data_IF_007838497965
#
_entry.id   IF_007838497965
#
_cell.length_a   1.000
_cell.length_b   1.000
_cell.length_c   1.000
_cell.angle_alpha   90.00
_cell.angle_beta   90.00
_cell.angle_gamma   90.00
#
_symmetry.space_group_name_H-M   'P 1'
#
loop_
_entity.id
_entity.type
_entity.pdbx_description
1 polymer ?
#
# COMPACT_ATOMS: atom_id res chain seq x y z
N UNK A 1 -24.73 -1.00 17.23
CA UNK A 1 -23.56 -0.02 17.51
C UNK A 1 -23.17 0.35 15.90
N UNK A 2 -23.80 1.10 15.63
CA UNK A 2 -22.59 1.71 14.40
C UNK A 2 -21.33 1.53 14.31
N UNK A 3 -20.87 0.86 13.16
CA UNK A 3 -19.06 1.30 12.99
C UNK A 3 -18.88 2.23 12.46
N UNK A 4 -18.31 2.91 13.10
CA UNK A 4 -18.07 4.57 12.77
C UNK A 4 -17.01 4.63 11.92
N UNK A 5 -16.40 3.30 11.56
CA UNK A 5 -15.21 3.26 10.58
C UNK A 5 -15.27 2.37 9.32
N UNK A 6 -15.40 2.99 8.10
CA UNK A 6 -15.04 2.12 7.01
C UNK A 6 -13.35 2.05 6.96
N UNK A 7 -12.84 0.91 6.35
CA UNK A 7 -12.18 0.39 5.76
C UNK A 7 -11.36 2.01 4.98
N UNK A 8 -10.36 2.02 5.26
CA UNK A 8 -9.47 3.40 5.36
C UNK A 8 -10.04 4.33 6.24
N UNK A 9 -9.34 5.13 6.98
CA UNK A 9 -9.60 6.75 7.03
C UNK A 9 -9.45 7.54 6.17
N UNK A 10 -10.34 8.47 5.80
CA UNK A 10 -10.48 8.47 4.57
C UNK A 10 -10.14 10.60 4.20
N UNK A 11 -9.20 10.99 5.26
CA UNK A 11 -9.45 12.44 4.81
C UNK A 11 -7.75 12.92 5.75
N UNK A 12 -6.63 12.02 5.37
CA UNK A 12 -5.62 11.84 6.03
C UNK A 12 -4.80 12.91 5.10
N UNK A 13 -3.83 13.66 5.80
CA UNK A 13 -2.54 14.08 5.09
C UNK A 13 -1.64 12.54 4.84
N UNK A 14 -0.86 13.34 3.71
CA UNK A 14 0.18 12.16 3.29
C UNK A 14 1.57 12.48 4.16
N UNK A 15 2.21 11.35 3.63
CA UNK A 15 3.51 11.47 4.12
C UNK A 15 4.70 10.64 3.25
N UNK A 16 5.75 11.11 2.91
CA UNK A 16 6.66 9.90 2.18
C UNK A 16 7.57 9.69 3.38
N UNK A 17 7.57 8.46 3.04
CA UNK A 17 8.55 7.81 4.11
C UNK A 17 9.18 6.54 2.80
N UNK A 18 10.44 6.40 3.77
CA UNK A 18 11.66 5.47 3.30
C UNK A 18 11.20 4.05 3.51
N UNK A 19 11.00 3.18 2.13
CA UNK A 19 10.93 1.95 2.29
C UNK A 19 11.66 1.03 1.78
N UNK A 20 11.51 -0.30 1.60
CA UNK A 20 12.29 -1.32 1.03
C UNK A 20 11.99 -1.30 -0.41
N UNK A 21 11.28 -0.56 -0.90
CA UNK A 21 11.29 -0.10 -2.52
C UNK A 21 11.36 1.38 -2.92
N UNK A 22 11.93 1.75 -2.03
CA UNK A 22 12.48 3.71 -2.56
C UNK A 22 11.39 4.37 -0.91
N UNK A 23 11.26 5.26 -1.90
CA UNK A 23 10.47 6.13 -1.26
C UNK A 23 8.54 6.11 -1.62
N UNK A 24 8.07 6.06 -0.63
CA UNK A 24 6.31 5.60 -0.88
C UNK A 24 5.63 6.95 -0.07
N UNK A 25 4.60 7.41 -0.68
CA UNK A 25 3.66 7.94 0.08
C UNK A 25 2.40 7.08 0.63
N UNK A 26 2.47 7.70 2.00
CA UNK A 26 1.42 6.71 2.80
C UNK A 26 0.52 7.80 3.44
N UNK A 27 -0.81 7.45 4.29
CA UNK A 27 -1.06 8.39 4.98
C UNK A 27 -0.46 8.59 6.05
N UNK A 28 -0.63 9.62 6.56
CA UNK A 28 -0.32 10.23 7.92
C UNK A 28 -1.15 9.30 8.90
N UNK A 29 -0.53 8.48 10.05
CA UNK A 29 -1.60 7.33 10.37
C UNK A 29 -1.08 8.15 12.18
N UNK A 30 0.30 8.40 12.20
CA UNK A 30 0.51 9.48 13.39
C UNK A 30 -0.86 10.51 14.08
N UNK A 31 -0.64 11.09 13.35
CA UNK A 31 -1.67 12.26 13.63
C UNK A 31 -2.93 11.97 13.83
N UNK A 32 -3.57 10.61 13.44
CA UNK A 32 -5.03 10.49 13.36
C UNK A 32 -5.13 9.07 14.62
N UNK A 33 -3.89 8.21 14.51
CA UNK A 33 -4.37 7.28 15.87
C UNK A 33 -5.27 7.47 16.76
N UNK A 34 -5.55 8.65 17.17
CA UNK A 34 -6.34 8.45 18.76
C UNK A 34 -7.72 9.52 18.57
N UNK A 35 -8.29 9.44 17.29
CA UNK A 35 -9.22 9.56 16.76
C UNK A 35 -10.28 8.86 16.75
N UNK A 36 -9.41 7.35 17.60
CA UNK A 36 -10.99 6.40 17.59
C UNK A 36 -10.81 5.66 19.37
N UNK A 37 -11.91 6.04 20.06
CA UNK A 37 -11.72 5.20 21.23
C UNK A 37 -12.08 3.79 20.98
N UNK A 38 -12.38 2.86 19.81
CA UNK A 38 -12.48 2.15 19.81
C UNK A 38 -11.94 1.05 18.83
N UNK A 39 -11.55 -0.10 18.73
CA UNK A 39 -11.15 -0.45 17.69
C UNK A 39 -11.33 -0.52 15.99
N UNK A 40 -10.64 0.09 15.17
CA UNK A 40 -11.08 0.21 13.97
C UNK A 40 -10.51 -0.50 12.95
N UNK A 41 -10.84 -1.27 12.59
CA UNK A 41 -10.44 -2.34 10.59
C UNK A 41 -10.25 -1.72 10.24
N UNK A 42 -10.39 -0.13 9.60
CA UNK A 42 -9.58 0.49 8.61
C UNK A 42 -8.09 1.46 9.65
N UNK A 43 -8.08 1.37 10.86
CA UNK A 43 -6.37 1.43 11.21
C UNK A 43 -5.70 1.29 9.79
N UNK A 44 -5.01 2.33 9.62
CA UNK A 44 -4.05 1.96 8.40
C UNK A 44 -2.53 1.65 8.89
N UNK A 45 -2.99 0.66 9.07
CA UNK A 45 -1.63 -0.33 9.25
C UNK A 45 -0.87 -0.66 8.19
N UNK A 46 -1.32 -0.30 7.23
CA UNK A 46 0.13 -0.32 6.03
C UNK A 46 0.89 0.82 6.34
N UNK A 47 0.21 1.64 6.15
CA UNK A 47 0.82 3.51 6.68
C UNK A 47 1.55 3.23 7.85
N UNK A 48 1.54 2.63 9.14
CA UNK A 48 1.71 2.50 9.98
C UNK A 48 2.80 1.38 10.25
N UNK A 49 3.12 0.26 9.76
CA UNK A 49 3.80 -0.41 8.96
C UNK A 49 4.56 -0.25 8.77
N UNK A 50 4.60 0.75 7.23
CA UNK A 50 5.63 0.94 6.72
C UNK A 50 6.63 2.34 7.10
N UNK A 51 5.74 2.81 7.95
CA UNK A 51 6.87 4.16 8.26
C UNK A 51 7.45 3.63 9.71
N UNK A 52 7.46 2.14 10.25
CA UNK A 52 8.29 1.78 11.48
C UNK A 52 9.44 1.12 10.85
N UNK A 53 8.61 -0.12 9.83
CA UNK A 53 9.62 -1.24 9.45
C UNK A 53 9.87 -1.47 8.36
N UNK A 54 9.12 -0.30 7.59
CA UNK A 54 9.55 -0.07 6.02
C UNK A 54 9.33 -0.98 5.21
N UNK A 55 8.48 -2.40 5.54
CA UNK A 55 7.99 -3.63 4.86
C UNK A 55 6.58 -4.12 5.36
N UNK A 56 5.87 -4.29 4.21
CA UNK A 56 4.51 -4.65 4.79
C UNK A 56 4.85 -6.26 4.38
N UNK A 57 4.07 -6.70 5.26
CA UNK A 57 3.92 -8.24 5.40
C UNK A 57 5.00 -9.05 5.20
N UNK A 58 6.38 -8.80 5.82
CA UNK A 58 7.71 -9.07 5.75
C UNK A 58 7.73 -10.48 5.01
N UNK A 59 7.07 -11.58 5.68
CA UNK A 59 7.54 -12.49 5.10
C UNK A 59 6.42 -13.46 3.70
N UNK A 60 5.73 -12.17 3.24
CA UNK A 60 4.38 -12.27 1.56
C UNK A 60 5.32 -11.76 1.31
N UNK A 61 5.86 -10.69 1.36
CA UNK A 61 7.38 -9.79 0.41
C UNK A 61 8.39 -10.50 0.12
N UNK A 62 8.68 -11.40 0.99
CA UNK A 62 9.75 -12.23 0.63
C UNK A 62 9.76 -13.35 -0.61
N UNK A 63 8.29 -13.73 -0.41
CA UNK A 63 7.81 -14.97 -1.20
C UNK A 63 7.79 -14.23 -2.81
N UNK A 64 6.87 -12.82 -2.53
CA UNK A 64 6.58 -11.98 -4.00
C UNK A 64 8.03 -11.73 -4.52
N UNK A 65 8.75 -11.11 -3.57
CA UNK A 65 10.00 -10.76 -4.11
C UNK A 65 10.68 -12.35 -5.01
N UNK A 66 10.60 -13.35 -4.28
CA UNK A 66 11.41 -14.63 -5.01
C UNK A 66 10.43 -14.71 -6.09
N UNK A 67 9.02 -14.98 -6.44
CA UNK A 67 8.41 -14.53 -7.40
C UNK A 67 8.99 -13.80 -8.59
N UNK A 68 8.92 -12.44 -8.40
CA UNK A 68 9.09 -11.25 -9.13
C UNK A 68 10.39 -11.24 -9.85
N UNK A 69 11.58 -11.67 -8.78
CA UNK A 69 12.59 -11.70 -9.11
C UNK A 69 13.04 -13.12 -10.59
N UNK A 70 12.54 -14.11 -10.23
CA UNK A 70 13.12 -14.98 -10.70
C UNK A 70 11.91 -15.57 -12.68
N UNK A 71 10.74 -14.91 -12.48
CA UNK A 71 9.44 -14.57 -13.38
C UNK A 71 9.87 -14.20 -14.62
N UNK A 72 9.02 -14.51 -15.80
CA UNK A 72 9.55 -13.43 -17.18
C UNK A 72 8.99 -12.43 -16.94
N UNK A 73 9.83 -11.26 -17.19
CA UNK A 73 9.18 -9.90 -17.64
C UNK A 73 8.41 -9.38 -18.18
N UNK A 74 7.80 -10.15 -19.70
CA UNK A 74 7.25 -10.01 -20.22
C UNK A 74 5.79 -10.26 -19.76
N UNK A 75 5.82 -11.32 -18.94
CA UNK A 75 4.20 -11.30 -18.25
C UNK A 75 3.58 -9.59 -17.68
N UNK A 76 2.29 -9.75 -17.93
CA UNK A 76 1.64 -8.79 -17.11
C UNK A 76 1.38 -9.12 -15.48
N UNK A 77 1.32 -8.43 -14.10
CA UNK A 77 0.98 -8.53 -13.23
C UNK A 77 -0.53 -7.82 -12.74
N UNK A 78 -1.05 -8.57 -12.36
CA UNK A 78 -2.71 -8.05 -12.44
C UNK A 78 -2.55 -8.10 -10.94
N UNK A 79 -2.72 -6.91 -9.97
CA UNK A 79 -2.79 -6.49 -8.45
C UNK A 79 -4.01 -5.50 -7.82
N UNK A 80 -4.92 -6.67 -7.26
CA UNK A 80 -6.26 -6.63 -7.03
C UNK A 80 -6.35 -6.20 -5.04
N UNK A 81 -7.07 -5.15 -5.23
CA UNK A 81 -7.16 -4.93 -3.98
C UNK A 81 -5.67 -4.24 -3.67
N UNK A 82 -5.43 -3.25 -4.42
CA UNK A 82 -3.73 -2.45 -4.68
C UNK A 82 -3.62 -1.68 -3.63
N UNK A 83 -4.58 -1.37 -3.02
CA UNK A 83 -4.38 -0.79 -2.17
C UNK A 83 -3.32 0.89 -2.50
N UNK A 84 -2.51 1.59 -1.23
CA UNK A 84 -1.65 2.20 -2.06
C UNK A 84 -0.76 2.00 -2.55
N UNK A 85 -0.85 0.84 -3.39
CA UNK A 85 0.25 0.20 -4.35
C UNK A 85 1.40 -0.47 -4.26
N UNK A 86 1.67 -0.96 -2.16
CA UNK A 86 3.05 -1.74 -2.26
C UNK A 86 3.81 -2.78 -3.05
N UNK A 87 2.63 -3.93 -3.92
CA UNK A 87 2.80 -4.87 -4.51
C UNK A 87 2.88 -4.08 -5.95
N UNK A 88 2.14 -3.20 -6.63
CA UNK A 88 2.20 -2.92 -7.79
C UNK A 88 4.04 -1.98 -7.83
N UNK A 89 4.15 -1.07 -6.69
CA UNK A 89 5.30 -1.01 -6.74
C UNK A 89 6.40 -1.30 -7.08
N UNK A 90 6.23 -2.48 -5.67
CA UNK A 90 7.35 -3.73 -6.24
C UNK A 90 7.53 -4.45 -7.41
N UNK A 91 6.49 -5.00 -7.74
CA UNK A 91 6.45 -4.97 -9.32
C UNK A 91 6.62 -4.63 -10.15
N UNK A 92 6.49 -3.41 -10.27
CA UNK A 92 7.25 -2.36 -11.35
C UNK A 92 8.91 -2.50 -11.31
N UNK A 93 9.13 -2.34 -9.68
CA UNK A 93 10.74 -2.12 -9.74
C UNK A 93 11.41 -3.06 -10.21
N UNK A 94 10.97 -4.71 -10.67
CA UNK A 94 11.37 -5.93 -11.00
C UNK A 94 11.16 -5.68 -12.73
N UNK A 95 10.43 -4.75 -13.11
CA UNK A 95 10.52 -4.17 -14.84
C UNK A 95 9.15 -5.02 -15.41
N UNK A 96 8.28 -5.48 -14.05
CA UNK A 96 6.98 -5.90 -14.97
C UNK A 96 5.92 -4.29 -15.60
N UNK A 97 5.23 -4.84 -16.61
CA UNK A 97 3.69 -4.40 -16.56
C UNK A 97 3.39 -4.51 -15.33
N UNK A 98 2.40 -3.79 -14.99
CA UNK A 98 1.41 -3.98 -14.06
C UNK A 98 -0.22 -3.37 -14.36
N UNK A 99 -1.39 -4.14 -13.99
CA UNK A 99 -2.59 -3.55 -14.32
C UNK A 99 -3.01 -3.25 -12.68
N UNK A 100 -3.33 -2.61 -12.02
CA UNK A 100 -4.16 -2.35 -10.63
C UNK A 100 -5.29 -2.05 -10.60
N UNK A 101 -6.27 -2.67 -9.45
CA UNK A 101 -7.11 -2.53 -9.39
C UNK A 101 -8.15 -2.12 -8.05
N UNK A 102 -8.28 -1.12 -7.05
CA UNK A 102 -8.32 -0.24 -6.24
C UNK A 102 -9.56 -0.03 -6.14
N UNK A 103 -10.58 -0.42 -5.04
CA UNK A 103 -12.02 -0.08 -5.10
C UNK A 103 -12.72 1.44 -4.79
N UNK A 104 -11.42 1.62 -3.47
CA UNK A 104 -11.58 2.93 -2.85
C UNK A 104 -10.64 4.17 -3.60
N UNK A 105 -11.66 5.29 -3.71
CA UNK A 105 -11.15 6.50 -4.38
C UNK A 105 -9.80 7.39 -3.57
N UNK A 106 -10.11 7.29 -2.94
CA UNK A 106 -8.50 7.72 -2.08
C UNK A 106 -7.07 6.52 -2.02
N UNK A 107 -7.34 5.61 -2.21
CA UNK A 107 -6.11 4.78 -2.07
C UNK A 107 -6.04 4.33 -3.78
N UNK A 108 -6.88 5.15 -4.67
CA UNK A 108 -6.63 5.12 -6.13
C UNK A 108 -5.30 6.34 -6.20
N UNK A 109 -5.46 6.88 -5.29
CA UNK A 109 -5.03 8.38 -5.28
C UNK A 109 -3.46 8.68 -5.19
N UNK A 110 -3.55 7.76 -4.01
CA UNK A 110 -1.82 7.47 -3.20
C UNK A 110 -1.31 6.46 -4.13
N UNK A 111 -2.06 5.27 -4.79
CA UNK A 111 -1.27 4.19 -5.62
C UNK A 111 -1.24 4.82 -6.62
N UNK A 112 -1.54 6.01 -7.28
CA UNK A 112 -0.86 6.93 -8.83
C UNK A 112 0.16 7.45 -8.42
N UNK A 113 0.52 8.01 -7.06
CA UNK A 113 1.72 8.51 -6.61
C UNK A 113 2.73 7.20 -6.45
N UNK A 114 2.52 6.41 -5.81
CA UNK A 114 3.35 5.06 -5.47
C UNK A 114 3.60 4.28 -7.00
N UNK A 115 2.79 3.78 -7.23
CA UNK A 115 2.84 3.22 -8.56
C UNK A 115 2.50 3.50 -10.30
N UNK A 116 2.93 4.62 -10.78
CA UNK A 116 2.09 5.57 -11.55
C UNK A 116 2.31 4.52 -13.21
N UNK A 117 0.92 4.74 -13.69
CA UNK A 117 0.97 4.07 -15.23
C UNK A 117 0.34 2.67 -15.22
N UNK A 118 0.02 2.02 -13.62
CA UNK A 118 -0.34 0.54 -13.32
C UNK A 118 -1.86 0.76 -13.55
#
# INVERSE_FOLDING_TARGET
>A
MENNCQAGHKKHDTLEVDTALGKMTVFDWEKYKDQFNTYCPGQDALSQILSVSRHWEHRLYIGVKKILQNGDKDNLVIDVGAHIGWYSKMAMNYGYKVVAFEADPQNIEVLALNAPGT
#
